data_IF_116991262198
#
_entry.id   IF_116991262198
#
_cell.length_a   1.000
_cell.length_b   1.000
_cell.length_c   1.000
_cell.angle_alpha   90.00
_cell.angle_beta   90.00
_cell.angle_gamma   90.00
#
_symmetry.space_group_name_H-M   'P 1'
#
loop_
_entity.id
_entity.type
_entity.pdbx_description
1 polymer ?
#
# COMPACT_ATOMS: atom_id res chain seq x y z
N UNK A 1 22.81 -0.11 22.02
CA UNK A 1 22.25 0.48 20.71
C UNK A 1 22.74 1.10 19.96
N UNK A 2 22.68 1.20 18.48
CA UNK A 2 22.63 1.85 17.14
C UNK A 2 21.86 3.03 17.65
N UNK A 3 22.84 4.50 17.62
CA UNK A 3 22.83 5.60 17.53
C UNK A 3 22.26 6.50 16.55
N UNK A 4 20.86 6.77 17.07
CA UNK A 4 19.87 8.00 16.46
C UNK A 4 20.76 8.74 15.02
N UNK A 5 20.64 8.71 13.97
CA UNK A 5 21.36 9.50 13.04
C UNK A 5 21.00 10.92 13.11
N UNK A 6 21.64 11.73 13.26
CA UNK A 6 21.31 13.28 13.16
C UNK A 6 20.81 13.74 12.17
N UNK A 7 19.64 14.23 11.90
CA UNK A 7 19.00 15.13 10.73
C UNK A 7 19.24 16.08 10.25
N UNK A 8 20.00 16.63 9.88
CA UNK A 8 20.50 17.93 9.35
C UNK A 8 19.27 18.37 8.85
N UNK A 9 18.74 19.70 9.37
CA UNK A 9 17.51 20.38 8.78
C UNK A 9 17.96 21.64 8.52
N UNK A 10 18.15 21.67 7.36
CA UNK A 10 18.57 22.76 6.66
C UNK A 10 18.49 22.61 5.08
N UNK A 11 17.64 23.38 4.56
CA UNK A 11 17.10 23.86 2.68
C UNK A 11 16.02 23.48 2.82
N UNK A 12 14.83 24.18 2.74
CA UNK A 12 13.69 24.17 2.00
C UNK A 12 12.56 23.14 2.07
N UNK A 13 11.23 23.94 2.39
CA UNK A 13 10.21 23.50 2.86
C UNK A 13 9.34 21.75 1.22
N UNK A 14 10.50 20.76 1.37
CA UNK A 14 10.47 19.83 0.71
C UNK A 14 10.63 18.62 1.69
N UNK A 15 9.43 17.34 1.54
CA UNK A 15 8.82 16.61 2.42
C UNK A 15 10.01 15.51 2.02
N UNK A 16 10.71 15.08 3.29
CA UNK A 16 11.80 13.87 3.12
C UNK A 16 11.25 12.90 2.48
N UNK A 17 11.92 12.02 1.81
CA UNK A 17 11.62 10.41 0.93
C UNK A 17 10.76 9.71 2.01
N UNK A 18 10.89 9.43 3.23
CA UNK A 18 10.28 9.24 4.50
C UNK A 18 9.17 9.73 4.54
N UNK A 19 9.19 10.91 4.61
CA UNK A 19 7.55 11.88 4.51
C UNK A 19 6.84 11.49 3.52
N UNK A 20 7.56 11.50 2.43
CA UNK A 20 6.58 11.28 1.00
C UNK A 20 5.91 9.67 0.81
N UNK A 21 7.08 8.96 1.85
CA UNK A 21 6.53 7.38 1.55
C UNK A 21 5.02 7.13 2.90
N UNK A 22 5.45 8.06 3.93
CA UNK A 22 4.59 8.10 5.01
C UNK A 22 3.20 8.89 4.29
N UNK A 23 3.02 9.74 3.55
CA UNK A 23 2.46 10.77 3.44
C UNK A 23 1.46 9.89 2.27
N UNK A 24 1.70 9.38 1.23
CA UNK A 24 1.55 8.10 0.43
C UNK A 24 0.69 7.24 1.10
N UNK A 25 1.41 6.93 1.97
CA UNK A 25 0.55 5.37 2.79
C UNK A 25 -0.90 5.99 3.72
N UNK A 26 -0.55 7.15 4.32
CA UNK A 26 -1.52 7.93 4.82
C UNK A 26 -2.69 8.82 3.95
N UNK A 27 -2.56 8.78 2.61
CA UNK A 27 -3.45 9.29 1.34
C UNK A 27 -4.34 7.79 0.88
N UNK A 28 -3.42 7.03 0.84
CA UNK A 28 -4.04 5.57 0.14
C UNK A 28 -5.44 4.84 1.76
N UNK A 29 -4.62 5.53 2.89
CA UNK A 29 -5.87 5.01 4.12
C UNK A 29 -7.08 5.57 4.46
N UNK A 30 -6.87 6.77 3.46
CA UNK A 30 -7.73 8.19 4.50
C UNK A 30 -8.96 7.74 2.83
N UNK A 31 -10.27 7.72 4.19
CA UNK A 31 -11.82 7.51 3.40
C UNK A 31 -12.38 8.76 2.63
N UNK A 32 -12.62 9.26 1.36
CA UNK A 32 -13.65 10.00 1.49
C UNK A 32 -14.95 10.04 1.55
N UNK A 33 -14.78 11.62 2.66
CA UNK A 33 -16.17 11.55 3.44
C UNK A 33 -17.02 12.65 2.86
N UNK A 34 -18.35 12.32 2.61
CA UNK A 34 -19.17 13.79 2.17
C UNK A 34 -19.08 14.83 3.48
N UNK A 35 -18.65 16.14 3.18
CA UNK A 35 -18.75 17.48 4.35
C UNK A 35 -20.19 17.43 4.75
N UNK A 36 -20.69 16.85 6.27
CA UNK A 36 -22.09 17.09 6.51
C UNK A 36 -22.15 18.31 6.42
N UNK A 37 -23.03 19.27 5.51
CA UNK A 37 -23.86 20.30 5.59
C UNK A 37 -24.81 20.47 6.88
N UNK A 38 -24.12 21.10 7.98
CA UNK A 38 -25.56 21.16 9.19
C UNK A 38 -26.65 21.13 8.89
N UNK A 39 -27.34 19.95 8.50
CA UNK A 39 -28.98 20.02 8.19
C UNK A 39 -28.91 19.73 9.46
N UNK A 40 -29.81 20.55 10.72
CA UNK A 40 -31.00 20.21 11.55
C UNK A 40 -32.00 20.16 10.83
N UNK A 41 -32.92 19.12 11.02
CA UNK A 41 -34.56 18.45 11.61
C UNK A 41 -34.83 17.25 11.48
N UNK A 42 -35.43 17.10 12.77
CA UNK A 42 -36.07 16.50 13.47
C UNK A 42 -37.01 15.67 12.47
N UNK A 43 -37.09 14.17 12.54
CA UNK A 43 -38.13 13.05 12.63
C UNK A 43 -38.77 12.80 11.95
N UNK A 44 -38.22 12.33 10.61
CA UNK A 44 -39.35 11.56 9.67
C UNK A 44 -37.70 10.79 9.06
N UNK A 45 -38.46 9.18 8.72
CA UNK A 45 -37.94 8.02 8.20
C UNK A 45 -38.26 8.92 6.63
N UNK A 46 -36.49 9.00 5.84
CA UNK A 46 -36.51 9.22 4.57
C UNK A 46 -37.06 7.78 3.77
N UNK A 47 -38.40 7.42 3.24
CA UNK A 47 -38.57 6.35 2.23
C UNK A 47 -38.24 7.38 1.27
N UNK A 48 -37.15 6.92 0.80
CA UNK A 48 -36.84 7.12 -0.82
C UNK A 48 -36.25 8.61 -1.00
N UNK A 49 -35.72 8.85 -0.03
CA UNK A 49 -34.84 10.39 0.01
C UNK A 49 -33.05 10.54 -0.24
N UNK A 50 -32.39 11.43 -0.38
CA UNK A 50 -30.91 11.30 -0.55
C UNK A 50 -30.10 10.51 0.27
N UNK A 51 -30.90 10.18 1.16
CA UNK A 51 -30.09 8.80 1.97
C UNK A 51 -29.91 7.56 1.52
N UNK A 52 -30.91 7.50 0.18
CA UNK A 52 -30.50 6.04 -0.64
C UNK A 52 -28.81 6.52 -1.56
N UNK A 53 -29.07 7.67 -2.09
CA UNK A 53 -27.64 7.93 -2.85
C UNK A 53 -26.12 8.46 -1.96
N UNK A 54 -26.69 8.73 -0.85
CA UNK A 54 -25.37 8.92 0.45
C UNK A 54 -25.58 7.61 0.99
N UNK A 55 -25.93 6.82 1.31
CA UNK A 55 -25.35 5.54 1.30
C UNK A 55 -24.67 4.58 0.57
N UNK A 56 -24.86 4.73 -1.06
CA UNK A 56 -24.69 4.39 -2.00
C UNK A 56 -23.29 4.93 -2.29
N UNK A 57 -22.77 6.40 -1.46
CA UNK A 57 -21.43 6.53 -2.23
C UNK A 57 -20.72 6.25 -0.51
N UNK A 58 -20.96 6.35 0.22
CA UNK A 58 -20.35 5.93 1.41
C UNK A 58 -19.68 4.43 1.06
N UNK A 59 -20.84 3.46 1.01
CA UNK A 59 -20.82 2.34 0.27
C UNK A 59 -19.38 2.25 -0.36
N UNK A 60 -19.37 2.64 -1.23
CA UNK A 60 -18.63 3.00 -2.35
C UNK A 60 -17.15 3.67 -2.37
N UNK A 61 -16.91 4.79 -1.77
CA UNK A 61 -16.11 5.54 -1.07
C UNK A 61 -15.28 4.27 -0.03
N UNK A 62 -15.83 3.86 1.01
CA UNK A 62 -15.07 2.93 1.62
C UNK A 62 -14.71 1.61 1.26
N UNK A 63 -15.51 0.98 0.14
CA UNK A 63 -15.04 -0.01 -1.18
C UNK A 63 -13.30 0.58 -1.57
N UNK A 64 -13.90 1.42 -2.03
CA UNK A 64 -12.31 1.99 -2.73
C UNK A 64 -11.78 2.06 -1.91
N UNK A 65 -11.61 2.83 -1.26
CA UNK A 65 -10.79 2.62 0.28
C UNK A 65 -9.91 1.87 0.47
N UNK A 66 -10.40 0.51 0.40
CA UNK A 66 -10.26 -0.66 1.39
C UNK A 66 -9.35 -1.30 -0.02
N UNK A 67 -10.02 -1.08 -1.35
CA UNK A 67 -8.70 -1.37 -2.52
C UNK A 67 -7.66 -0.35 -2.31
N UNK A 68 -7.58 0.49 -2.52
CA UNK A 68 -6.28 1.61 -2.72
C UNK A 68 -5.52 1.17 -1.53
N UNK A 69 -5.84 1.03 -0.11
CA UNK A 69 -5.15 0.40 0.84
C UNK A 69 -4.75 -1.05 0.57
N UNK A 70 -5.15 -1.86 0.01
CA UNK A 70 -4.94 -3.11 -0.27
C UNK A 70 -3.69 -3.21 -1.18
N UNK A 71 -3.60 -2.24 -2.06
CA UNK A 71 -2.85 -2.16 -3.51
C UNK A 71 -1.55 -1.69 -2.99
N UNK A 72 -1.99 -0.73 -1.98
CA UNK A 72 -0.12 0.29 -1.50
C UNK A 72 0.33 -0.44 -0.45
N UNK A 73 -0.38 -1.60 0.11
CA UNK A 73 0.20 -2.51 0.93
C UNK A 73 1.96 -2.78 0.50
N UNK A 74 2.86 -2.92 0.99
CA UNK A 74 4.22 -3.11 0.80
C UNK A 74 4.60 -4.59 1.02
N UNK A 75 3.49 -5.30 1.66
CA UNK A 75 3.58 -6.60 1.68
C UNK A 75 3.71 -7.54 0.71
N UNK A 76 4.07 -8.54 0.07
CA UNK A 76 4.90 -9.36 -0.59
C UNK A 76 3.33 -10.39 -0.66
N UNK A 77 2.82 -11.11 -1.81
CA UNK A 77 1.94 -11.78 -2.38
C UNK A 77 2.15 -12.89 -1.15
N UNK A 78 2.95 -13.45 -1.00
CA UNK A 78 2.93 -14.83 -0.57
C UNK A 78 2.30 -14.39 1.22
N UNK A 79 3.03 -13.23 1.73
CA UNK A 79 2.59 -12.33 3.05
C UNK A 79 1.10 -12.01 3.44
N UNK A 80 0.66 -11.75 2.23
CA UNK A 80 -1.20 -12.06 2.65
C UNK A 80 -1.88 -13.12 3.50
N UNK A 81 -1.12 -14.16 2.89
CA UNK A 81 -2.15 -15.58 3.46
C UNK A 81 -1.63 -15.57 4.89
N UNK A 82 -2.82 -16.25 5.52
CA UNK A 82 -2.94 -16.75 7.07
C UNK A 82 -1.24 -17.84 7.24
N UNK A 83 -0.52 -17.58 8.06
CA UNK A 83 0.40 -17.90 8.90
C UNK A 83 0.65 -19.83 8.50
N UNK A 84 -0.52 -20.56 8.25
CA UNK A 84 -0.70 -21.93 8.23
C UNK A 84 -0.87 -22.49 6.94
N UNK A 85 -1.17 -21.48 5.86
CA UNK A 85 -1.32 -21.56 4.65
C UNK A 85 -0.04 -20.95 3.84
N UNK A 86 1.07 -20.65 4.33
CA UNK A 86 2.03 -19.81 3.86
C UNK A 86 2.98 -21.35 3.34
N UNK A 87 3.68 -21.40 1.97
CA UNK A 87 4.36 -22.27 1.10
C UNK A 87 6.04 -21.65 1.27
N UNK A 88 6.77 -22.96 1.76
CA UNK A 88 8.28 -22.74 1.61
C UNK A 88 8.65 -22.28 0.14
N UNK A 89 9.49 -21.53 0.01
CA UNK A 89 9.72 -20.73 -1.45
C UNK A 89 8.72 -20.20 -2.15
N UNK A 90 7.66 -19.92 -1.53
CA UNK A 90 6.54 -18.98 -2.45
C UNK A 90 7.36 -17.64 -2.48
N UNK A 91 8.04 -17.47 -2.10
CA UNK A 91 9.18 -16.12 -2.76
C UNK A 91 10.02 -16.15 -3.93
N UNK A 92 9.81 -17.09 -4.61
CA UNK A 92 11.09 -17.68 -5.62
C UNK A 92 10.12 -18.18 -6.52
N UNK A 93 9.24 -19.38 -6.24
CA UNK A 93 8.25 -19.77 -7.34
C UNK A 93 6.70 -19.26 -7.10
N UNK A 94 6.25 -18.52 -8.21
CA UNK A 94 5.11 -17.98 -8.23
C UNK A 94 3.75 -19.15 -8.11
N UNK A 95 3.95 -20.85 -8.63
CA UNK A 95 3.23 -21.53 -8.41
C UNK A 95 2.31 -22.26 -7.21
N UNK A 96 3.47 -21.60 -5.98
CA UNK A 96 3.37 -22.24 -4.71
C UNK A 96 2.45 -21.39 -4.24
N UNK A 97 2.01 -19.87 -4.30
CA UNK A 97 0.75 -18.91 -4.07
C UNK A 97 -0.14 -19.03 -4.82
N UNK A 98 -1.27 -19.15 -4.09
CA UNK A 98 -2.83 -19.16 -4.68
C UNK A 98 -3.02 -18.48 -5.86
N UNK A 99 -3.86 -18.57 -7.12
CA UNK A 99 -3.64 -18.48 -8.59
C UNK A 99 -4.70 -17.07 -8.31
N UNK A 100 -5.11 -16.47 -7.41
CA UNK A 100 -5.51 -15.02 -7.46
C UNK A 100 -4.18 -14.02 -6.87
N UNK A 101 -3.43 -15.01 -6.62
CA UNK A 101 -2.10 -13.86 -5.92
C UNK A 101 -1.06 -14.24 -6.73
N UNK A 102 -1.42 -14.75 -8.27
CA UNK A 102 0.00 -15.48 -8.73
C UNK A 102 0.96 -13.68 -9.80
N UNK A 103 -0.73 -13.03 -9.77
CA UNK A 103 -0.41 -11.55 -10.60
C UNK A 103 0.84 -11.17 -10.23
N UNK A 104 0.40 -10.60 -8.76
CA UNK A 104 1.01 -10.00 -8.29
C UNK A 104 2.69 -10.46 -7.83
N UNK A 105 2.77 -11.89 -7.32
CA UNK A 105 3.69 -12.62 -7.43
C UNK A 105 4.79 -12.51 -8.73
N UNK A 106 3.89 -12.65 -9.83
CA UNK A 106 5.19 -12.77 -10.81
C UNK A 106 5.53 -10.95 -10.95
N UNK A 107 4.99 -10.24 -10.61
CA UNK A 107 5.32 -8.82 -10.85
C UNK A 107 6.51 -8.59 -9.84
N UNK A 108 6.34 -8.87 -8.66
CA UNK A 108 7.34 -9.24 -7.41
C UNK A 108 8.63 -10.17 -7.85
N UNK A 109 8.56 -10.66 -8.39
CA UNK A 109 9.83 -12.14 -8.68
C UNK A 109 10.67 -11.13 -9.54
N UNK A 110 9.75 -10.79 -11.09
CA UNK A 110 10.91 -9.93 -12.11
C UNK A 110 11.26 -9.24 -11.27
N UNK A 111 10.76 -7.92 -10.38
CA UNK A 111 11.48 -6.38 -9.92
C UNK A 111 12.31 -7.04 -9.04
N UNK A 112 12.24 -8.36 -7.91
CA UNK A 112 13.23 -8.51 -7.19
C UNK A 112 14.62 -9.36 -8.36
N UNK A 113 14.46 -9.79 -8.80
CA UNK A 113 15.22 -10.73 -9.90
C UNK A 113 15.72 -9.84 -10.54
N UNK A 114 15.92 -9.10 -11.59
CA UNK A 114 16.04 -7.60 -11.77
C UNK A 114 16.94 -7.07 -10.59
N UNK A 115 16.13 -6.23 -9.84
CA UNK A 115 17.17 -5.88 -8.73
C UNK A 115 18.08 -6.26 -8.48
N UNK A 116 17.89 -7.96 -7.82
CA UNK A 116 19.50 -8.64 -7.83
C UNK A 116 20.59 -8.62 -9.10
N UNK A 117 19.94 -8.71 -10.39
CA UNK A 117 21.19 -8.69 -11.20
C UNK A 117 21.33 -7.30 -11.32
N UNK A 118 20.77 -6.18 -11.48
CA UNK A 118 21.42 -4.84 -11.49
C UNK A 118 22.89 -4.51 -10.51
N UNK A 119 21.75 -5.42 -9.13
CA UNK A 119 22.90 -4.98 -7.91
C UNK A 119 24.29 -5.91 -7.89
N UNK A 120 24.24 -7.17 -8.90
CA UNK A 120 25.26 -7.66 -8.77
C UNK A 120 25.89 -7.37 -9.85
N UNK A 121 25.68 -6.47 -11.33
CA UNK A 121 26.33 -5.75 -12.33
C UNK A 121 27.34 -4.41 -11.67
N UNK A 122 26.33 -3.77 -10.71
CA UNK A 122 26.70 -2.90 -10.35
C UNK A 122 28.17 -2.91 -9.55
N UNK A 123 27.75 -4.07 -8.49
CA UNK A 123 29.49 -4.45 -7.40
C UNK A 123 30.12 -5.20 -8.39
N UNK A 124 30.44 -5.82 -9.38
CA UNK A 124 31.00 -6.46 -10.11
C UNK A 124 32.05 -4.78 -11.14
N UNK A 125 31.33 -3.93 -11.56
CA UNK A 125 31.64 -3.00 -12.01
C UNK A 125 32.73 -1.81 -11.44
N UNK A 126 32.33 -1.57 -9.82
CA UNK A 126 33.06 -1.22 -8.91
C UNK A 126 34.60 -1.28 -8.06
N UNK A 127 34.70 -2.52 -8.61
CA UNK A 127 36.11 -3.35 -8.53
C UNK A 127 35.88 -3.74 -6.97
N UNK A 128 35.10 -3.23 -6.13
CA UNK A 128 35.35 -4.02 -4.46
C UNK A 128 34.79 -5.42 -4.50
N UNK A 129 34.94 -6.25 -4.83
CA UNK A 129 34.93 -7.65 -4.52
C UNK A 129 37.16 -7.98 -4.24
N UNK A 130 37.29 -8.31 -3.22
CA UNK A 130 38.61 -9.45 -2.80
C UNK A 130 38.47 -10.21 -3.65
#
# INVERSE_FOLDING_TARGET
MPPKRKDNSDAGDEPTARERKKQKTAIARTIAVQPTASSSTSGSNPVAGPSKSARAFEMKAMHDAMQSARSNSTQRAWQQLPRHLRRRAASHDVRRVPLRLRDKARAEVMTCQYACYLRTEYMAADGLCP
#
